data_IF_033198912351
#
_entry.id   IF_033198912351
#
_cell.length_a   1.000
_cell.length_b   1.000
_cell.length_c   1.000
_cell.angle_alpha   90.00
_cell.angle_beta   90.00
_cell.angle_gamma   90.00
#
_symmetry.space_group_name_H-M   'P 1'
#
loop_
_entity.id
_entity.type
_entity.pdbx_description
1 polymer ?
#
# COMPACT_ATOMS: atom_id res chain seq x y z
N UNK A 1 15.25 -21.95 -3.46
CA UNK A 1 16.12 -23.50 -3.60
C UNK A 1 17.98 -23.52 -3.53
N UNK A 2 18.28 -22.05 -4.69
CA UNK A 2 19.75 -22.28 -4.67
C UNK A 2 20.12 -21.63 -3.38
N UNK A 3 19.31 -21.11 -3.05
CA UNK A 3 19.69 -19.74 -1.61
C UNK A 3 19.19 -21.08 -0.45
N UNK A 4 18.77 -22.11 -0.47
CA UNK A 4 18.59 -23.00 0.61
C UNK A 4 19.79 -23.81 0.80
N UNK A 5 20.97 -23.82 -0.03
CA UNK A 5 21.75 -24.80 -0.23
C UNK A 5 23.13 -24.15 0.26
N UNK A 6 22.99 -23.11 0.93
CA UNK A 6 24.63 -22.13 1.44
C UNK A 6 25.19 -22.58 2.53
N UNK A 7 24.31 -23.60 3.64
CA UNK A 7 24.64 -23.80 5.02
C UNK A 7 24.31 -25.56 4.45
N UNK A 8 25.21 -26.15 4.88
CA UNK A 8 24.66 -27.73 5.43
C UNK A 8 24.09 -27.78 7.25
N UNK A 9 23.02 -27.90 7.55
CA UNK A 9 22.52 -27.80 8.99
C UNK A 9 21.52 -28.54 8.74
N UNK A 10 21.03 -29.83 9.75
CA UNK A 10 19.77 -30.67 10.12
C UNK A 10 18.56 -29.54 9.79
N UNK A 11 18.66 -27.99 10.47
CA UNK A 11 17.54 -27.08 10.05
C UNK A 11 17.23 -27.01 8.71
N UNK A 12 18.27 -26.80 7.87
CA UNK A 12 18.17 -26.58 6.10
C UNK A 12 17.63 -27.69 5.77
N UNK A 13 17.37 -29.01 5.62
CA UNK A 13 16.73 -30.03 5.47
C UNK A 13 15.00 -30.22 6.05
N UNK A 14 15.23 -29.44 7.09
CA UNK A 14 13.65 -29.56 7.84
C UNK A 14 12.92 -28.48 6.77
N UNK A 15 13.77 -27.13 7.03
CA UNK A 15 13.57 -25.70 5.75
C UNK A 15 12.98 -26.33 4.55
N UNK A 16 14.12 -27.21 3.62
CA UNK A 16 13.95 -27.41 2.33
C UNK A 16 12.54 -28.30 2.29
N UNK A 17 12.17 -29.50 3.19
CA UNK A 17 11.15 -30.52 3.33
C UNK A 17 9.85 -29.38 3.30
N UNK A 18 9.80 -28.14 3.91
CA UNK A 18 9.03 -27.54 4.04
C UNK A 18 8.43 -26.52 2.76
N UNK A 19 9.51 -26.38 1.89
CA UNK A 19 9.78 -25.21 0.90
C UNK A 19 9.00 -26.26 -0.01
N UNK A 20 9.57 -27.54 -0.50
CA UNK A 20 9.28 -28.28 -1.31
C UNK A 20 7.58 -28.79 -1.53
N UNK A 21 7.00 -29.22 -0.32
CA UNK A 21 5.71 -29.62 0.02
C UNK A 21 5.27 -28.32 -0.22
N UNK A 22 5.36 -26.82 0.03
CA UNK A 22 4.58 -25.74 -0.55
C UNK A 22 4.89 -25.41 -2.09
N UNK A 23 5.57 -25.71 -2.54
CA UNK A 23 6.17 -26.31 -3.22
C UNK A 23 5.35 -26.71 -4.81
N UNK A 24 4.80 -28.18 -4.02
CA UNK A 24 4.38 -29.10 -4.96
C UNK A 24 2.78 -28.67 -5.11
N UNK A 25 2.18 -27.93 -3.61
CA UNK A 25 0.95 -27.56 -3.00
C UNK A 25 0.42 -26.47 -4.52
N UNK A 26 1.48 -25.61 -4.71
CA UNK A 26 1.46 -24.51 -5.79
C UNK A 26 1.58 -24.86 -7.47
N UNK A 27 2.15 -25.81 -7.59
CA UNK A 27 2.83 -26.45 -8.60
C UNK A 27 1.26 -28.34 -9.09
N UNK A 28 0.39 -28.13 -8.38
CA UNK A 28 -0.89 -28.92 -8.65
C UNK A 28 -1.58 -28.29 -9.84
N UNK A 29 -1.75 -28.80 -10.96
CA UNK A 29 -2.30 -28.16 -12.24
C UNK A 29 -3.69 -28.07 -11.44
N UNK A 30 -4.44 -26.70 -11.79
CA UNK A 30 -5.67 -26.87 -11.74
C UNK A 30 -6.12 -27.88 -13.39
N UNK A 31 -6.71 -28.35 -12.93
CA UNK A 31 -7.25 -29.53 -13.26
C UNK A 31 -8.26 -28.86 -14.58
N UNK A 32 -8.75 -27.92 -15.89
CA UNK A 32 -9.40 -27.23 -16.77
C UNK A 32 -10.38 -28.36 -16.70
N UNK A 33 -11.47 -28.52 -15.99
CA UNK A 33 -12.96 -29.41 -16.37
C UNK A 33 -13.29 -28.43 -17.46
N UNK A 34 -13.23 -28.80 -18.48
CA UNK A 34 -13.89 -28.28 -19.72
C UNK A 34 -15.39 -28.37 -19.80
N UNK A 35 -15.67 -28.12 -18.69
CA UNK A 35 -17.78 -27.51 -18.31
C UNK A 35 -17.36 -27.18 -17.11
N UNK A 36 -18.02 -25.54 -17.82
CA UNK A 36 -18.07 -24.28 -16.59
C UNK A 36 -18.86 -24.63 -15.38
N UNK A 37 -18.01 -25.48 -13.99
CA UNK A 37 -18.34 -25.41 -12.69
C UNK A 37 -17.63 -24.92 -11.78
N UNK A 38 -17.73 -23.68 -11.39
CA UNK A 38 -16.18 -22.51 -10.49
C UNK A 38 -15.92 -23.85 -8.95
N UNK A 39 -16.58 -24.83 -8.61
CA UNK A 39 -16.52 -25.40 -8.22
C UNK A 39 -15.04 -26.11 -7.93
N UNK A 40 -14.15 -26.30 -8.87
CA UNK A 40 -12.80 -27.38 -9.05
C UNK A 40 -11.83 -26.41 -8.74
N UNK A 41 -11.99 -25.13 -9.25
CA UNK A 41 -10.92 -23.93 -9.46
C UNK A 41 -10.30 -23.40 -8.24
N UNK A 42 -11.39 -23.87 -6.95
CA UNK A 42 -11.49 -23.15 -5.63
C UNK A 42 -10.59 -24.23 -5.01
N UNK A 43 -10.74 -25.16 -5.03
CA UNK A 43 -9.96 -26.31 -4.19
C UNK A 43 -8.57 -26.18 -4.45
N UNK A 44 -7.41 -25.91 -5.33
CA UNK A 44 -6.10 -26.13 -5.61
C UNK A 44 -5.53 -24.37 -4.43
N UNK A 45 -6.23 -23.65 -4.58
CA UNK A 45 -5.92 -22.21 -4.23
C UNK A 45 -5.99 -22.11 -2.74
N UNK A 46 -7.19 -22.60 -2.30
CA UNK A 46 -7.96 -22.77 -0.72
C UNK A 46 -6.73 -24.08 -0.53
N UNK A 47 -5.80 -24.93 -0.79
CA UNK A 47 -4.73 -25.78 -0.22
C UNK A 47 -3.83 -25.17 -0.44
N UNK A 48 -3.32 -24.27 -1.20
CA UNK A 48 -2.10 -23.08 -0.87
C UNK A 48 -2.17 -22.09 -0.02
N UNK A 49 -3.50 -21.92 0.42
CA UNK A 49 -3.73 -20.45 1.55
C UNK A 49 -3.51 -21.37 2.57
N UNK A 50 -3.79 -22.31 2.89
CA UNK A 50 -3.49 -23.42 4.52
C UNK A 50 -2.56 -24.01 4.70
N UNK A 51 -1.87 -23.94 3.31
CA UNK A 51 -0.54 -24.60 3.69
C UNK A 51 0.44 -23.48 3.91
N UNK A 52 0.28 -22.02 3.20
CA UNK A 52 0.84 -21.09 3.57
C UNK A 52 0.81 -20.39 5.04
N UNK A 53 -0.52 -20.70 5.56
CA UNK A 53 -0.74 -20.32 6.97
C UNK A 53 -0.47 -21.35 8.08
N UNK A 54 -0.50 -22.86 7.64
CA UNK A 54 0.22 -23.50 8.25
C UNK A 54 1.74 -23.18 8.63
N UNK A 55 2.67 -23.27 7.30
CA UNK A 55 3.87 -22.74 7.32
C UNK A 55 4.20 -21.55 8.32
N UNK A 56 3.20 -20.59 8.06
CA UNK A 56 3.36 -18.93 8.74
C UNK A 56 3.59 -19.39 10.38
N UNK A 57 2.56 -20.09 10.71
CA UNK A 57 2.56 -20.44 12.05
C UNK A 57 3.27 -21.46 12.96
N UNK A 58 4.70 -21.95 11.44
CA UNK A 58 5.75 -22.93 12.30
C UNK A 58 6.81 -22.66 13.00
N UNK A 59 7.39 -23.17 13.51
CA UNK A 59 8.70 -22.60 14.00
C UNK A 59 10.12 -22.51 12.73
N UNK A 60 9.26 -23.26 11.20
CA UNK A 60 10.24 -23.27 10.50
C UNK A 60 10.06 -21.88 9.58
N UNK A 61 9.24 -21.01 9.66
CA UNK A 61 8.82 -19.80 9.37
C UNK A 61 10.15 -18.82 10.12
N UNK A 62 10.12 -19.07 11.38
CA UNK A 62 11.25 -17.81 11.96
C UNK A 62 13.11 -17.87 11.74
N UNK A 63 12.91 -19.13 10.53
CA UNK A 63 14.19 -19.39 9.97
C UNK A 63 13.93 -18.46 8.66
N UNK A 64 13.10 -18.55 8.00
CA UNK A 64 12.56 -17.89 6.79
C UNK A 64 12.70 -16.28 7.25
N UNK A 65 12.20 -15.83 8.33
CA UNK A 65 12.31 -14.15 8.44
C UNK A 65 13.44 -14.01 9.12
N UNK A 66 14.01 -15.09 9.65
CA UNK A 66 15.93 -14.55 9.88
C UNK A 66 16.62 -14.54 9.02
N UNK A 67 16.20 -15.52 7.86
CA UNK A 67 17.34 -15.53 6.43
C UNK A 67 16.78 -14.11 5.39
N UNK A 68 15.25 -13.45 6.23
CA UNK A 68 15.07 -12.69 5.26
C UNK A 68 15.37 -11.17 5.89
N UNK A 69 16.03 -11.32 7.35
CA UNK A 69 16.11 -10.17 7.70
C UNK A 69 17.76 -9.84 7.47
N UNK A 70 18.28 -11.32 7.31
CA UNK A 70 19.41 -11.74 7.22
C UNK A 70 20.04 -11.10 5.35
N UNK A 71 19.42 -11.24 4.66
CA UNK A 71 19.02 -10.91 3.07
C UNK A 71 18.62 -9.37 2.96
N UNK A 72 18.30 -9.03 3.89
CA UNK A 72 18.19 -7.22 3.60
C UNK A 72 19.50 -6.56 3.37
N UNK A 73 20.86 -7.38 3.99
CA UNK A 73 21.68 -7.38 4.36
C UNK A 73 23.00 -7.64 3.30
N UNK A 74 22.55 -9.18 3.01
CA UNK A 74 23.56 -9.53 2.22
C UNK A 74 22.66 -9.71 0.50
N UNK A 75 21.59 -8.93 0.12
CA UNK A 75 20.92 -8.99 -0.56
C UNK A 75 20.25 -10.60 -1.21
N UNK A 76 20.09 -11.40 -0.45
CA UNK A 76 18.97 -12.54 -1.12
C UNK A 76 17.22 -12.01 -1.04
N UNK A 77 17.32 -11.65 -2.51
CA UNK A 77 16.25 -11.25 -3.41
C UNK A 77 14.64 -12.09 -2.67
N UNK A 78 15.56 -13.39 -3.14
CA UNK A 78 14.53 -14.38 -2.29
C UNK A 78 13.51 -15.40 -1.17
N UNK A 79 14.24 -14.81 -0.32
CA UNK A 79 13.87 -15.28 0.75
C UNK A 79 12.77 -13.79 1.13
N UNK A 80 13.35 -12.40 1.11
CA UNK A 80 12.11 -11.54 1.37
C UNK A 80 10.80 -12.03 0.64
N UNK A 81 10.82 -12.11 -0.74
CA UNK A 81 9.74 -12.44 -1.53
C UNK A 81 9.02 -13.53 -1.51
N UNK A 82 9.73 -14.30 -0.88
CA UNK A 82 9.15 -16.00 0.12
C UNK A 82 8.15 -15.43 0.97
N UNK A 83 8.91 -14.69 2.29
CA UNK A 83 8.59 -14.28 3.47
C UNK A 83 6.67 -13.16 3.01
N UNK A 84 7.09 -12.35 2.18
CA UNK A 84 5.87 -11.70 1.33
C UNK A 84 4.89 -12.44 0.98
N UNK A 85 4.91 -13.28 -0.19
CA UNK A 85 3.65 -14.15 -0.81
C UNK A 85 3.02 -15.01 0.32
N UNK A 86 4.54 -15.64 1.57
CA UNK A 86 3.93 -16.23 2.25
C UNK A 86 2.77 -15.71 3.18
N UNK A 87 3.18 -14.28 3.50
CA UNK A 87 2.35 -13.35 4.34
C UNK A 87 1.10 -12.98 3.65
N UNK A 88 1.03 -12.64 2.29
CA UNK A 88 -0.43 -12.42 1.72
C UNK A 88 -1.01 -13.84 1.20
N UNK A 89 -0.44 -14.96 1.04
CA UNK A 89 -1.97 -16.10 1.56
C UNK A 89 -2.47 -16.40 2.67
N UNK A 90 -1.59 -16.12 3.91
CA UNK A 90 -1.77 -16.09 5.04
C UNK A 90 -2.55 -14.83 6.26
N UNK A 91 -2.84 -13.79 4.89
CA UNK A 91 -3.62 -13.13 5.28
C UNK A 91 -5.13 -13.11 4.98
N UNK A 92 -5.60 -14.26 4.24
CA UNK A 92 -6.48 -14.53 4.12
C UNK A 92 -7.64 -15.27 4.89
N UNK A 93 -6.51 -16.18 5.51
CA UNK A 93 -7.33 -16.71 6.40
C UNK A 93 -7.37 -15.91 7.81
N UNK A 94 -6.53 -14.59 8.11
CA UNK A 94 -6.50 -13.68 9.06
C UNK A 94 -7.71 -12.82 8.40
N UNK A 95 -8.35 -12.42 7.77
CA UNK A 95 -9.34 -11.53 7.60
C UNK A 95 -10.44 -12.62 7.38
N UNK A 96 -10.50 -13.82 7.60
CA UNK A 96 -11.99 -14.14 7.53
C UNK A 96 -12.33 -14.74 9.16
N UNK A 97 -10.99 -14.78 9.64
CA UNK A 97 -11.20 -14.68 11.09
C UNK A 97 -11.84 -13.51 11.65
N UNK A 98 -11.26 -12.19 11.07
CA UNK A 98 -11.79 -10.93 11.88
C UNK A 98 -13.21 -10.40 10.66
N UNK A 99 -13.61 -11.23 10.13
CA UNK A 99 -14.98 -10.77 9.30
C UNK A 99 -16.10 -11.87 10.06
N UNK A 100 -15.40 -13.49 10.50
CA UNK A 100 -16.86 -13.73 11.30
C UNK A 100 -16.62 -13.24 12.73
N UNK A 101 -15.79 -12.51 13.47
CA UNK A 101 -15.66 -11.76 14.70
C UNK A 101 -16.17 -10.75 14.60
N UNK A 102 -16.58 -9.79 13.38
CA UNK A 102 -17.01 -8.69 13.32
C UNK A 102 -18.45 -8.63 13.06
N UNK A 103 -18.99 -9.81 12.36
CA UNK A 103 -20.52 -10.10 12.46
C UNK A 103 -21.20 -10.44 13.71
N UNK A 104 -20.48 -11.14 14.86
CA UNK A 104 -20.80 -11.44 16.16
C UNK A 104 -21.15 -10.07 16.76
N UNK A 105 -20.01 -9.26 16.68
CA UNK A 105 -19.92 -8.20 17.60
C UNK A 105 -20.71 -6.89 16.88
N UNK A 106 -21.16 -7.02 15.45
CA UNK A 106 -21.85 -5.59 14.87
C UNK A 106 -23.03 -6.44 13.63
N UNK A 107 -23.47 -7.50 14.29
CA UNK A 107 -24.85 -8.25 13.54
C UNK A 107 -25.20 -7.56 12.48
N UNK A 108 -25.97 -6.07 12.59
CA UNK A 108 -26.10 -5.05 11.48
C UNK A 108 -25.65 -4.73 10.26
N UNK A 109 -23.69 -4.79 10.37
CA UNK A 109 -23.43 -4.58 9.30
C UNK A 109 -23.38 -5.96 8.28
N UNK A 110 -24.29 -7.63 8.74
CA UNK A 110 -24.36 -8.50 7.85
C UNK A 110 -25.78 -8.79 7.75
N UNK A 111 -26.42 -8.61 8.92
CA UNK A 111 -27.99 -8.79 9.29
C UNK A 111 -28.86 -8.25 8.22
N UNK A 112 -28.55 -7.03 8.08
CA UNK A 112 -29.44 -5.82 7.17
C UNK A 112 -29.74 -6.60 5.61
N UNK A 113 -31.33 -6.39 5.69
CA UNK A 113 -31.63 -6.85 3.97
C UNK A 113 -31.69 -5.71 3.01
N UNK A 114 -31.37 -4.33 3.69
CA UNK A 114 -31.30 -3.32 3.02
C UNK A 114 -29.63 -2.61 2.93
N UNK A 115 -28.75 -3.28 2.94
CA UNK A 115 -27.69 -3.42 2.30
C UNK A 115 -27.29 -3.34 0.87
N UNK A 116 -27.07 -1.64 0.50
CA UNK A 116 -26.97 -1.46 -0.54
C UNK A 116 -25.41 -1.01 -1.58
N UNK A 117 -24.59 -1.71 -2.05
CA UNK A 117 -23.36 -1.84 -2.63
C UNK A 117 -23.43 -0.38 -4.06
N UNK A 118 -22.50 0.35 -2.95
CA UNK A 118 -22.26 1.70 -4.24
C UNK A 118 -21.21 1.57 -5.07
N UNK A 119 -21.19 1.88 -6.29
CA UNK A 119 -19.84 1.74 -6.94
C UNK A 119 -19.46 3.53 -7.06
N UNK A 120 -18.06 3.50 -6.70
CA UNK A 120 -17.90 4.94 -7.07
C UNK A 120 -16.70 5.18 -8.43
N UNK A 121 -17.07 5.66 -9.74
CA UNK A 121 -16.06 5.73 -10.68
C UNK A 121 -14.91 6.03 -10.50
N UNK A 122 -13.49 5.54 -10.59
CA UNK A 122 -12.57 6.27 -10.71
C UNK A 122 -12.01 7.56 -10.88
N UNK A 123 -11.32 8.42 -10.49
CA UNK A 123 -11.24 9.80 -11.12
C UNK A 123 -10.57 9.80 -12.33
N UNK A 124 -10.83 10.89 -12.87
CA UNK A 124 -10.26 11.29 -14.67
C UNK A 124 -8.89 11.85 -14.45
N UNK A 125 -8.38 11.23 -15.32
CA UNK A 125 -6.81 11.61 -14.98
C UNK A 125 -6.63 12.82 -15.51
N UNK A 126 -5.93 13.84 -14.99
CA UNK A 126 -5.49 15.00 -15.57
C UNK A 126 -4.43 15.09 -16.31
N UNK A 127 -4.53 15.99 -17.55
CA UNK A 127 -3.04 16.10 -18.29
C UNK A 127 -1.92 16.48 -17.49
N UNK A 128 -0.93 15.96 -18.14
CA UNK A 128 0.74 16.09 -17.85
C UNK A 128 0.16 17.94 -16.97
N UNK A 129 0.87 17.74 -15.78
CA UNK A 129 0.97 19.12 -14.91
C UNK A 129 1.63 19.88 -15.74
N UNK A 130 2.88 19.60 -15.99
CA UNK A 130 3.94 20.74 -16.96
C UNK A 130 3.64 21.02 -18.14
N UNK A 131 2.97 19.91 -18.70
CA UNK A 131 2.03 20.52 -20.06
C UNK A 131 0.76 21.31 -20.38
N UNK A 132 0.21 21.05 -19.29
CA UNK A 132 -1.33 21.59 -18.95
C UNK A 132 -0.91 23.82 -18.33
N UNK A 133 0.34 23.40 -17.06
CA UNK A 133 0.24 24.42 -16.74
C UNK A 133 1.38 25.67 -17.27
N UNK A 134 1.95 24.88 -18.43
CA UNK A 134 2.90 25.64 -19.31
C UNK A 134 2.27 26.44 -20.77
N UNK A 135 0.92 26.17 -21.17
CA UNK A 135 0.17 26.35 -21.98
C UNK A 135 0.43 28.20 -22.12
N UNK A 136 0.60 28.56 -20.83
CA UNK A 136 0.47 30.34 -20.77
C UNK A 136 1.95 30.99 -20.64
N UNK A 137 3.00 30.32 -21.01
CA UNK A 137 4.21 30.92 -20.96
C UNK A 137 5.03 30.78 -21.93
N UNK A 138 6.17 31.25 -22.56
CA UNK A 138 6.91 31.90 -23.96
C UNK A 138 7.62 30.23 -24.30
N UNK A 139 7.71 30.12 -24.81
CA UNK A 139 7.85 28.77 -25.35
C UNK A 139 9.69 28.31 -25.17
N UNK A 140 10.41 29.25 -24.51
CA UNK A 140 11.88 29.35 -24.39
C UNK A 140 11.74 28.89 -22.83
N UNK A 141 10.94 28.97 -22.02
CA UNK A 141 10.43 28.74 -20.69
C UNK A 141 9.71 27.54 -20.40
N UNK A 142 8.99 26.89 -21.67
CA UNK A 142 8.48 25.21 -21.60
C UNK A 142 9.13 24.51 -21.56
N UNK A 143 10.68 24.69 -22.81
CA UNK A 143 11.37 23.72 -22.19
C UNK A 143 12.66 23.88 -21.34
N UNK A 144 12.81 24.40 -20.90
CA UNK A 144 14.00 24.71 -19.58
C UNK A 144 13.77 23.45 -18.83
N UNK A 145 14.84 23.00 -18.83
CA UNK A 145 14.97 21.74 -17.64
C UNK A 145 14.83 22.20 -16.64
N UNK A 146 14.36 21.29 -15.55
CA UNK A 146 14.22 22.04 -14.00
C UNK A 146 15.09 21.15 -13.87
N UNK A 147 16.31 21.58 -12.63
CA UNK A 147 17.01 21.29 -12.26
C UNK A 147 16.72 21.07 -10.44
N UNK A 148 17.75 20.49 -9.92
CA UNK A 148 17.19 20.28 -8.09
C UNK A 148 17.45 21.95 -7.86
N UNK A 149 18.09 22.53 -8.30
CA UNK A 149 18.78 23.63 -7.58
C UNK A 149 17.82 24.70 -7.94
N UNK A 150 17.34 25.07 -9.03
CA UNK A 150 15.49 25.39 -9.42
C UNK A 150 14.54 25.04 -8.24
N UNK A 151 14.51 23.70 -8.34
CA UNK A 151 12.98 23.63 -7.23
C UNK A 151 13.65 23.52 -5.74
N UNK A 152 14.78 23.80 -5.11
CA UNK A 152 15.02 23.53 -4.08
C UNK A 152 14.64 25.44 -3.82
N UNK A 153 15.42 26.14 -4.83
CA UNK A 153 14.92 27.89 -4.80
C UNK A 153 13.74 28.07 -4.20
N UNK A 154 12.80 27.43 -4.71
CA UNK A 154 11.35 27.34 -4.85
C UNK A 154 10.65 26.66 -3.21
N UNK A 155 11.40 26.05 -2.84
CA UNK A 155 10.81 25.05 -1.63
C UNK A 155 11.23 26.30 -0.19
N UNK A 156 12.06 26.60 -0.01
CA UNK A 156 12.66 27.65 1.34
C UNK A 156 12.72 28.94 0.51
N UNK A 157 12.69 30.16 1.33
CA UNK A 157 13.32 31.49 1.30
C UNK A 157 14.23 31.69 2.52
N UNK A 158 14.22 30.56 3.20
CA UNK A 158 16.11 30.95 3.78
C UNK A 158 17.11 30.50 2.98
N UNK A 159 18.00 31.43 3.02
CA UNK A 159 18.85 31.77 2.47
C UNK A 159 20.24 30.48 2.59
N UNK A 160 20.07 30.32 4.07
CA UNK A 160 21.21 29.63 4.34
C UNK A 160 20.38 27.83 4.52
N UNK A 161 19.84 27.83 4.85
CA UNK A 161 19.11 26.37 4.31
C UNK A 161 18.50 26.42 2.60
N UNK A 162 18.59 27.16 1.94
CA UNK A 162 18.92 26.79 0.51
C UNK A 162 20.30 26.41 0.08
N UNK A 163 21.35 27.21 0.54
CA UNK A 163 22.76 27.26 0.30
C UNK A 163 22.87 25.78 0.66
N UNK A 164 22.35 25.27 2.30
CA UNK A 164 22.54 23.91 2.32
C UNK A 164 22.49 22.70 1.62
N UNK A 165 20.67 22.72 1.30
CA UNK A 165 20.26 21.93 0.59
C UNK A 165 20.97 21.89 -1.03
N UNK A 166 21.09 23.05 -1.29
CA UNK A 166 21.64 23.03 -3.12
C UNK A 166 23.00 22.18 -3.06
N UNK A 167 23.57 22.45 -1.86
CA UNK A 167 25.12 22.06 -2.00
C UNK A 167 24.69 20.45 -1.77
N UNK A 168 23.86 20.27 -1.10
CA UNK A 168 23.32 18.47 -0.55
C UNK A 168 23.09 17.77 -2.19
N UNK A 169 22.08 18.82 -2.91
CA UNK A 169 21.62 18.42 -4.18
C UNK A 169 23.04 18.21 -5.40
N UNK A 170 23.62 19.58 -5.20
CA UNK A 170 25.20 18.81 -5.98
C UNK A 170 26.01 18.00 -5.87
N UNK A 171 25.97 17.36 -4.47
CA UNK A 171 27.10 16.55 -4.53
C UNK A 171 26.21 14.91 -5.15
N UNK A 172 24.67 14.98 -5.10
CA UNK A 172 23.75 14.05 -5.86
C UNK A 172 24.06 14.08 -7.28
N UNK A 173 24.92 15.25 -7.83
CA UNK A 173 25.03 15.25 -9.14
C UNK A 173 25.58 13.97 -9.61
N UNK A 174 26.62 13.48 -8.37
CA UNK A 174 27.50 12.48 -9.17
C UNK A 174 26.50 10.97 -9.31
N UNK A 175 24.93 10.99 -9.21
CA UNK A 175 24.52 10.51 -9.72
C UNK A 175 23.33 10.87 -10.99
N UNK A 176 23.50 11.84 -11.45
CA UNK A 176 22.41 12.09 -12.60
C UNK A 176 21.21 12.98 -11.98
N UNK A 177 21.28 13.13 -10.94
CA UNK A 177 19.66 13.75 -10.49
C UNK A 177 18.90 14.57 -10.76
N UNK A 178 19.53 15.83 -11.70
CA UNK A 178 19.09 16.59 -12.80
C UNK A 178 18.60 15.92 -14.10
N UNK A 179 18.94 14.97 -14.54
CA UNK A 179 18.64 14.18 -15.20
C UNK A 179 17.89 13.37 -15.07
N UNK A 180 17.41 12.75 -14.10
CA UNK A 180 16.60 12.16 -13.19
C UNK A 180 15.38 13.09 -12.76
N UNK A 181 15.40 13.79 -12.17
CA UNK A 181 14.47 15.22 -12.42
C UNK A 181 13.87 15.63 -13.89
N UNK A 182 14.90 15.86 -15.20
CA UNK A 182 14.05 16.21 -16.20
C UNK A 182 13.89 15.05 -17.16
N UNK A 183 14.06 13.89 -16.87
CA UNK A 183 13.10 12.56 -17.28
C UNK A 183 12.18 12.56 -16.51
N UNK A 184 12.07 12.24 -15.30
CA UNK A 184 10.50 12.45 -14.72
C UNK A 184 9.39 14.05 -15.04
N UNK A 185 9.74 15.19 -15.44
CA UNK A 185 9.23 15.78 -15.99
C UNK A 185 9.07 15.56 -17.50
N UNK A 186 9.28 15.09 -18.18
CA UNK A 186 8.99 14.65 -19.40
C UNK A 186 8.39 13.55 -19.47
N UNK A 187 7.94 12.84 -18.61
CA UNK A 187 7.45 11.57 -18.79
C UNK A 187 5.72 12.06 -18.89
N UNK A 188 5.46 11.25 -20.33
CA UNK A 188 4.50 11.28 -21.01
C UNK A 188 3.22 10.74 -20.60
N UNK A 189 3.59 9.53 -19.61
CA UNK A 189 2.10 8.58 -18.49
C UNK A 189 1.91 9.13 -17.45
N UNK A 190 2.90 10.20 -17.05
CA UNK A 190 2.20 11.04 -15.85
C UNK A 190 0.80 11.41 -16.31
N UNK A 191 0.28 10.93 -15.40
CA UNK A 191 -1.45 11.43 -15.71
C UNK A 191 -2.07 10.97 -14.09
N UNK A 192 -1.66 12.19 -13.07
CA UNK A 192 -2.21 12.17 -11.61
C UNK A 192 -4.05 11.97 -11.61
N UNK A 193 -4.21 10.89 -10.72
CA UNK A 193 -5.50 10.58 -10.61
C UNK A 193 -5.89 10.89 -9.02
N UNK A 194 -7.40 10.57 -8.63
CA UNK A 194 -7.12 11.55 -7.21
C UNK A 194 -7.02 9.03 -6.67
N UNK A 195 -6.56 8.90 -5.77
CA UNK A 195 -6.59 7.90 -4.83
C UNK A 195 -7.95 7.51 -4.35
N UNK A 196 -8.07 6.28 -4.56
CA UNK A 196 -9.44 5.72 -3.84
C UNK A 196 -9.78 6.02 -2.44
N UNK A 197 -8.67 6.20 -1.67
CA UNK A 197 -9.36 7.19 -0.26
C UNK A 197 -9.66 8.29 -0.38
N UNK A 198 -9.15 9.05 -0.99
CA UNK A 198 -9.04 10.41 -1.26
C UNK A 198 -10.51 11.03 -2.13
N UNK A 199 -10.78 9.83 -2.68
CA UNK A 199 -11.63 10.25 -3.61
C UNK A 199 -13.32 10.10 -3.63
N UNK A 200 -13.24 9.03 -2.26
CA UNK A 200 -14.26 8.18 -1.72
C UNK A 200 -14.76 9.05 -0.38
N UNK A 201 -13.49 10.04 -0.14
CA UNK A 201 -14.04 11.22 0.94
C UNK A 201 -14.70 12.01 0.26
N UNK A 202 -13.80 12.87 -0.81
CA UNK A 202 -15.19 13.89 -1.80
C UNK A 202 -15.79 13.29 -2.32
N UNK A 203 -16.23 11.86 -2.73
CA UNK A 203 -17.61 11.45 -3.01
C UNK A 203 -18.56 11.97 -1.84
N UNK A 204 -18.41 11.25 -0.71
CA UNK A 204 -19.31 11.11 0.43
C UNK A 204 -19.67 12.54 1.05
N UNK A 205 -18.53 13.50 1.06
CA UNK A 205 -19.10 14.91 1.22
C UNK A 205 -19.83 15.52 0.17
N UNK A 206 -19.91 15.27 -1.19
CA UNK A 206 -20.39 15.56 -2.24
C UNK A 206 -22.15 15.07 -2.11
N UNK A 207 -21.95 14.01 -1.72
CA UNK A 207 -23.19 12.96 -1.77
C UNK A 207 -24.25 13.76 -0.57
N UNK A 208 -23.22 13.71 0.58
CA UNK A 208 -24.19 13.78 1.81
C UNK A 208 -24.11 15.95 2.07
N UNK A 209 -23.56 16.62 1.42
CA UNK A 209 -23.25 17.70 1.49
C UNK A 209 -24.74 18.61 1.80
N UNK A 210 -25.90 18.52 0.82
CA UNK A 210 -27.50 19.07 0.87
C UNK A 210 -27.81 18.48 1.96
N UNK A 211 -27.69 16.92 2.67
CA UNK A 211 -29.11 16.46 3.29
C UNK A 211 -28.51 16.52 4.92
N UNK A 212 -27.42 16.26 5.26
CA UNK A 212 -26.44 16.45 6.35
C UNK A 212 -25.71 17.06 6.44
N UNK A 213 -25.25 18.24 7.44
CA UNK A 213 -23.68 18.91 7.67
C UNK A 213 -22.88 18.34 8.05
N UNK A 214 -22.71 16.79 7.93
CA UNK A 214 -21.60 15.76 8.20
C UNK A 214 -22.15 13.83 7.98
N UNK A 215 -21.20 13.72 7.45
CA UNK A 215 -21.09 12.67 6.26
C UNK A 215 -21.68 11.08 7.87
N UNK A 216 -22.67 10.61 7.34
CA UNK A 216 -23.03 9.58 8.21
C UNK A 216 -22.11 8.34 8.30
N UNK A 217 -21.09 8.15 9.19
CA UNK A 217 -20.64 7.03 9.36
C UNK A 217 -21.19 5.94 10.27
N UNK A 218 -21.49 4.65 10.33
CA UNK A 218 -21.50 3.53 10.83
C UNK A 218 -20.93 3.82 12.61
N UNK A 219 -21.72 4.10 13.60
CA UNK A 219 -21.42 4.21 14.70
C UNK A 219 -20.57 4.83 15.26
N UNK A 220 -20.62 6.68 14.28
CA UNK A 220 -19.79 7.26 14.24
C UNK A 220 -18.13 6.87 14.31
N UNK A 221 -17.83 5.64 13.89
CA UNK A 221 -16.73 5.54 13.60
C UNK A 221 -16.21 5.80 12.07
N UNK A 222 -15.71 6.96 11.72
CA UNK A 222 -15.29 7.89 10.92
C UNK A 222 -13.66 7.08 10.52
N UNK A 223 -14.03 6.01 9.53
CA UNK A 223 -12.71 5.44 8.73
C UNK A 223 -13.24 5.14 7.50
N UNK A 224 -11.96 4.70 6.38
CA UNK A 224 -12.34 4.65 5.51
C UNK A 224 -10.97 3.40 5.22
N UNK A 225 -11.87 2.38 5.01
CA UNK A 225 -10.67 1.08 4.74
C UNK A 225 -10.04 0.95 3.23
N UNK A 226 -9.34 0.34 2.96
CA UNK A 226 -8.66 -0.26 1.73
C UNK A 226 -8.21 -1.29 1.60
N UNK A 227 -7.86 -2.05 0.10
CA UNK A 227 -7.20 -3.65 0.40
C UNK A 227 -5.74 -3.55 0.85
N UNK A 228 -5.20 -1.97 0.14
CA UNK A 228 -3.90 -1.52 0.62
C UNK A 228 -3.61 -0.72 1.77
N UNK A 229 -2.46 -1.19 2.65
CA UNK A 229 -2.23 0.69 3.48
C UNK A 229 -2.53 2.26 2.75
N UNK A 230 -2.93 2.91 3.47
CA UNK A 230 -2.39 4.06 2.97
C UNK A 230 -1.09 4.68 1.93
N UNK A 231 -1.33 5.31 0.66
CA UNK A 231 -0.01 5.46 0.14
C UNK A 231 0.28 6.94 0.96
N UNK A 232 2.04 7.43 0.77
CA UNK A 232 2.68 8.56 1.72
C UNK A 232 1.54 9.81 1.17
N UNK A 233 1.12 10.04 0.17
CA UNK A 233 0.29 10.91 0.14
C UNK A 233 -0.90 11.23 0.48
N UNK A 234 -1.47 9.85 -0.10
CA UNK A 234 -2.90 10.29 0.72
C UNK A 234 -3.18 10.17 2.38
N UNK A 235 -1.99 9.77 3.14
CA UNK A 235 -1.62 9.87 4.65
C UNK A 235 -0.98 11.50 4.54
N UNK A 236 -0.31 12.22 4.26
CA UNK A 236 -0.36 13.54 4.33
C UNK A 236 -1.85 14.35 4.25
N UNK A 237 -2.92 13.60 2.81
CA UNK A 237 -3.69 14.37 2.81
C UNK A 237 -4.80 14.10 4.41
N UNK A 238 -5.05 13.00 4.46
CA UNK A 238 -5.75 12.30 5.84
C UNK A 238 -5.44 13.31 6.81
N UNK A 239 -3.97 13.54 6.92
CA UNK A 239 -3.76 14.10 8.31
C UNK A 239 -3.83 15.72 8.01
N UNK A 240 -3.78 16.41 7.19
CA UNK A 240 -4.32 17.34 6.62
C UNK A 240 -6.03 17.90 6.88
N UNK A 241 -6.30 17.10 6.48
CA UNK A 241 -7.95 16.98 6.40
C UNK A 241 -8.54 16.99 7.84
N UNK A 242 -9.50 17.92 8.16
CA UNK A 242 -10.16 18.32 9.54
C UNK A 242 -11.66 17.39 10.04
N UNK A 243 -11.93 16.50 8.68
CA UNK A 243 -13.46 15.79 9.20
C UNK A 243 -13.17 14.57 10.15
N UNK A 244 -11.50 14.38 10.88
CA UNK A 244 -11.61 13.59 11.41
C UNK A 244 -11.74 12.07 11.30
N UNK A 245 -11.66 12.01 10.00
CA UNK A 245 -12.06 10.17 9.04
C UNK A 245 -10.43 9.86 9.03
N UNK A 246 -10.71 8.69 9.45
CA UNK A 246 -9.56 7.61 10.43
C UNK A 246 -8.84 7.01 8.91
N UNK A 247 -7.86 6.54 8.44
CA UNK A 247 -7.50 5.84 7.50
C UNK A 247 -7.00 4.58 7.63
N UNK A 248 -6.44 3.56 7.10
CA UNK A 248 -4.99 2.72 7.71
C UNK A 248 -3.97 3.22 7.66
N UNK A 249 -2.80 2.76 8.31
CA UNK A 249 -1.52 3.24 8.42
C UNK A 249 -1.13 3.00 7.11
N UNK A 250 0.03 3.71 6.86
CA UNK A 250 0.29 4.36 6.00
C UNK A 250 1.67 3.39 5.51
N UNK A 251 2.21 2.55 4.49
CA UNK A 251 3.15 2.13 3.74
C UNK A 251 4.28 3.10 3.38
N UNK A 252 4.03 4.09 3.50
CA UNK A 252 4.91 5.45 2.71
C UNK A 252 5.70 5.13 1.56
N UNK A 253 4.95 4.47 0.78
CA UNK A 253 5.58 4.55 -0.42
C UNK A 253 4.85 6.13 -1.33
N UNK A 254 5.70 6.51 -2.26
CA UNK A 254 5.26 7.76 -3.12
C UNK A 254 5.18 7.28 -4.36
N UNK A 255 3.07 7.52 -4.86
CA UNK A 255 3.45 7.10 -5.74
C UNK A 255 2.65 8.15 -6.62
N UNK A 256 3.29 8.89 -7.63
CA UNK A 256 3.27 10.07 -7.93
C UNK A 256 2.18 10.51 -8.83
N UNK A 257 1.70 9.71 -9.87
CA UNK A 257 0.64 9.72 -10.23
C UNK A 257 -0.65 10.29 -9.22
N UNK A 258 -0.80 10.91 -8.78
CA UNK A 258 -1.39 11.66 -7.55
C UNK A 258 -1.91 13.00 -7.81
N UNK A 259 -3.44 13.12 -7.33
CA UNK A 259 -4.10 14.36 -6.97
C UNK A 259 -4.75 14.57 -6.08
N UNK A 260 -5.23 15.61 -5.84
CA UNK A 260 -6.14 16.32 -4.55
C UNK A 260 -7.22 16.13 -5.63
N UNK A 261 -8.78 15.89 -5.45
CA UNK A 261 -9.91 15.92 -6.15
C UNK A 261 -10.10 17.13 -6.53
N UNK A 262 -10.77 17.47 -8.04
CA UNK A 262 -10.95 18.73 -8.35
C UNK A 262 -10.55 20.06 -8.52
N UNK A 263 -9.27 19.97 -8.27
CA UNK A 263 -7.96 20.95 -8.39
C UNK A 263 -8.79 22.25 -9.05
N UNK A 264 -9.32 21.75 -10.28
CA UNK A 264 -9.47 22.67 -11.19
C UNK A 264 -10.73 23.78 -11.30
N UNK A 265 -11.54 23.11 -10.03
CA UNK A 265 -12.98 23.90 -9.62
C UNK A 265 -12.78 24.99 -8.96
N UNK A 266 -13.21 26.68 -9.61
CA UNK A 266 -13.21 27.80 -8.98
C UNK A 266 -14.54 27.81 -7.68
N UNK A 267 -13.99 28.16 -6.59
CA UNK A 267 -15.25 28.83 -5.62
C UNK A 267 -14.25 28.89 -4.32
N UNK A 268 -15.21 28.67 -3.11
CA UNK A 268 -15.31 28.30 -1.79
C UNK A 268 -14.29 26.84 -1.55
N UNK A 269 -14.73 25.91 -2.50
CA UNK A 269 -14.22 25.04 -2.34
C UNK A 269 -12.59 24.95 -2.86
N UNK A 270 -12.52 26.02 -4.04
CA UNK A 270 -11.04 25.79 -4.12
C UNK A 270 -9.77 26.69 -2.83
N UNK A 271 -10.37 27.63 -2.24
CA UNK A 271 -9.54 27.45 -0.74
C UNK A 271 -9.36 26.56 0.09
N UNK A 272 -10.49 26.03 0.67
CA UNK A 272 -9.98 24.52 1.08
C UNK A 272 -9.19 23.91 0.38
N UNK A 273 -9.18 23.45 -0.95
CA UNK A 273 -8.47 22.75 -1.80
C UNK A 273 -6.85 23.41 -1.91
N UNK A 274 -6.88 24.61 -1.94
CA UNK A 274 -5.22 25.32 -1.99
C UNK A 274 -5.07 25.14 -0.82
N UNK A 275 -5.46 25.47 0.56
CA UNK A 275 -5.10 25.06 1.92
C UNK A 275 -4.45 23.11 1.89
N UNK A 276 -5.48 22.73 1.21
CA UNK A 276 -5.02 20.78 1.51
C UNK A 276 -4.10 20.71 1.01
N UNK A 277 -3.60 21.19 -0.20
CA UNK A 277 -2.43 21.31 -1.34
C UNK A 277 -1.18 21.60 -0.81
N UNK A 278 -1.28 22.92 -0.05
CA UNK A 278 -0.18 23.91 0.86
C UNK A 278 0.28 23.09 2.08
N UNK A 279 -0.44 22.04 2.60
CA UNK A 279 -0.46 21.22 4.04
C UNK A 279 0.13 20.03 3.04
N UNK A 280 -0.08 19.17 1.96
CA UNK A 280 0.30 18.43 1.68
C UNK A 280 1.82 18.20 1.01
N UNK A 281 2.21 19.50 0.39
CA UNK A 281 3.37 20.32 -0.19
C UNK A 281 4.35 20.64 0.85
N UNK A 282 3.73 21.04 2.17
CA UNK A 282 4.61 21.15 3.07
C UNK A 282 5.32 19.75 3.54
N UNK A 283 4.31 18.86 4.15
CA UNK A 283 5.08 17.68 3.88
C UNK A 283 6.10 16.64 2.84
N UNK A 284 5.62 17.50 1.63
CA UNK A 284 6.59 16.79 0.98
C UNK A 284 8.14 17.40 0.94
N UNK A 285 7.64 18.97 1.01
CA UNK A 285 9.45 19.61 1.48
C UNK A 285 9.98 19.00 2.13
N UNK A 286 9.46 18.69 3.15
CA UNK A 286 10.32 18.01 4.95
C UNK A 286 10.32 16.73 4.60
N UNK A 287 9.90 15.98 3.58
CA UNK A 287 10.75 14.64 3.17
C UNK A 287 12.26 14.69 2.41
N UNK A 288 11.85 15.61 1.51
CA UNK A 288 12.69 15.88 0.58
C UNK A 288 14.48 16.68 0.88
N UNK A 289 13.86 17.81 1.88
CA UNK A 289 14.70 17.87 2.83
C UNK A 289 15.59 16.65 3.61
N UNK A 290 14.89 16.14 4.38
CA UNK A 290 15.49 14.47 4.94
C UNK A 290 15.85 13.67 4.07
N UNK A 291 15.42 13.83 2.92
CA UNK A 291 16.17 12.84 1.88
C UNK A 291 17.38 13.50 1.52
N UNK A 292 17.40 14.58 1.03
CA UNK A 292 18.46 15.39 0.70
C UNK A 292 19.50 14.76 1.74
N UNK A 293 19.61 15.68 3.28
CA UNK A 293 20.24 15.73 4.19
C UNK A 293 20.87 14.22 4.48
N UNK A 294 19.36 13.17 4.65
CA UNK A 294 20.46 11.95 4.96
C UNK A 294 20.60 10.91 4.07
N UNK A 295 20.77 11.25 2.86
CA UNK A 295 20.95 10.55 1.58
C UNK A 295 20.17 9.25 1.71
N UNK A 296 18.84 9.22 2.44
CA UNK A 296 18.02 7.93 2.51
C UNK A 296 16.64 8.70 2.09
N UNK A 297 15.86 7.42 1.16
CA UNK A 297 14.91 7.99 1.34
C UNK A 297 13.57 6.55 2.06
N UNK A 298 12.97 6.37 2.36
CA UNK A 298 12.14 5.70 2.97
C UNK A 298 11.41 4.86 1.63
N UNK A 299 11.51 4.12 1.67
CA UNK A 299 10.54 3.31 0.44
C UNK A 299 10.24 1.93 0.84
N UNK A 300 9.27 1.53 0.99
CA UNK A 300 9.12 -0.56 1.49
C UNK A 300 8.63 -0.81 -0.54
N UNK A 301 9.47 -2.10 -0.71
CA UNK A 301 9.50 -2.50 -1.74
C UNK A 301 8.15 -3.24 -2.19
N UNK A 302 7.21 -4.03 -1.23
CA UNK A 302 5.84 -4.10 -1.25
C UNK A 302 5.18 -3.12 -0.76
N UNK A 303 3.88 -2.69 -1.28
CA UNK A 303 2.86 -1.68 -0.35
C UNK A 303 1.96 -2.66 0.48
N UNK A 304 2.17 -3.76 0.80
CA UNK A 304 0.95 -5.22 1.65
C UNK A 304 1.94 -5.00 3.05
N UNK A 305 0.84 -5.60 3.66
CA UNK A 305 1.12 -5.26 5.15
C UNK A 305 1.77 -7.34 5.60
N UNK A 306 2.68 -7.29 4.86
CA UNK A 306 3.04 -8.91 5.10
C UNK A 306 4.18 -9.51 5.62
N UNK A 307 5.05 -7.95 5.52
CA UNK A 307 6.27 -8.17 6.62
C UNK A 307 5.77 -7.80 7.75
N UNK A 308 6.48 -9.14 8.83
CA UNK A 308 5.80 -8.43 10.10
C UNK A 308 7.24 -7.47 10.49
N UNK A 309 8.19 -7.11 9.56
CA UNK A 309 9.43 -6.28 10.49
C UNK A 309 8.95 -5.01 10.02
N UNK A 310 9.75 -3.97 11.23
CA UNK A 310 9.87 -3.01 11.34
C UNK A 310 10.48 -2.15 9.76
N UNK A 311 9.95 -1.30 9.67
CA UNK A 311 10.73 -0.06 8.46
C UNK A 311 12.30 -0.15 8.95
N UNK A 312 12.96 -0.26 8.06
CA UNK A 312 14.47 0.06 8.49
C UNK A 312 15.37 1.06 8.41
N UNK A 313 13.95 2.03 9.36
CA UNK A 313 14.88 3.11 10.04
C UNK A 313 13.91 3.13 11.64
N UNK A 314 14.79 2.91 12.31
CA UNK A 314 14.61 2.69 13.30
C UNK A 314 15.91 3.08 14.14
N UNK A 315 16.46 4.73 13.85
CA UNK A 315 17.44 4.87 14.92
C UNK A 315 17.10 4.24 16.54
N UNK A 316 17.97 4.12 16.82
CA UNK A 316 18.22 3.17 18.66
C UNK A 316 17.26 4.43 19.21
N UNK A 317 16.58 5.10 19.65
CA UNK A 317 16.12 6.45 20.29
C UNK A 317 15.33 6.74 19.98
N UNK A 318 13.69 5.97 19.86
CA UNK A 318 12.13 6.56 20.08
C UNK A 318 11.41 5.69 19.90
N UNK A 319 11.36 5.05 20.64
CA UNK A 319 10.17 4.34 20.67
C UNK A 319 8.75 5.38 20.72
N UNK A 320 7.39 5.65 19.56
CA UNK A 320 6.19 6.32 19.28
C UNK A 320 5.61 5.90 20.38
N UNK A 321 4.99 6.26 21.67
CA UNK A 321 3.92 6.04 22.04
C UNK A 321 2.60 6.29 21.34
N UNK A 322 2.48 5.85 20.42
CA UNK A 322 1.23 6.14 19.80
C UNK A 322 0.59 5.34 19.77
N UNK A 323 -0.77 5.01 19.98
CA UNK A 323 -2.07 4.18 20.30
C UNK A 323 -2.32 3.36 18.83
N UNK A 324 -2.07 4.34 17.80
CA UNK A 324 -2.08 3.16 15.87
C UNK A 324 -0.93 2.28 16.18
N UNK A 325 0.44 2.07 16.82
CA UNK A 325 1.27 1.14 16.78
C UNK A 325 0.95 0.22 17.66
N UNK A 326 0.17 -0.14 18.77
CA UNK A 326 -0.60 -0.29 19.50
C UNK A 326 -1.51 -1.42 18.88
N UNK A 327 -1.76 -0.76 18.16
CA UNK A 327 -3.22 -1.55 17.02
C UNK A 327 -2.40 -2.92 16.16
N UNK A 328 -1.52 -2.67 15.88
CA UNK A 328 -0.66 -4.04 14.85
C UNK A 328 -0.02 -4.57 15.96
N UNK A 329 0.13 -4.39 17.46
CA UNK A 329 0.46 -5.14 18.63
C UNK A 329 -0.74 -6.07 19.01
N UNK A 330 -2.16 -5.57 18.92
CA UNK A 330 -3.38 -6.49 19.42
C UNK A 330 -3.62 -7.20 18.11
N UNK A 331 -3.18 -6.93 16.60
CA UNK A 331 -3.92 -7.82 15.44
C UNK A 331 -2.89 -8.92 15.42
N UNK A 332 -1.56 -8.91 15.57
CA UNK A 332 -0.88 -9.67 16.04
C UNK A 332 -1.16 -10.98 17.30
N UNK A 333 -1.11 -9.97 18.21
CA UNK A 333 -1.68 -10.66 20.08
C UNK A 333 -2.73 -11.43 19.50
N UNK A 334 -3.80 -11.41 18.77
CA UNK A 334 -4.97 -11.93 19.14
C UNK A 334 -4.94 -13.03 18.21
N UNK A 335 -3.79 -13.62 16.95
CA UNK A 335 -3.64 -14.35 16.20
C UNK A 335 -2.94 -15.61 17.38
N UNK A 336 -1.95 -14.86 17.88
CA UNK A 336 -0.95 -15.91 18.55
C UNK A 336 -1.30 -16.30 20.02
N UNK A 337 -2.71 -16.18 20.53
CA UNK A 337 -2.89 -16.89 21.95
C UNK A 337 -3.89 -18.13 21.98
N UNK A 338 -3.03 -18.98 22.23
CA UNK A 338 -4.24 -20.54 22.50
C UNK A 338 -4.78 -20.66 23.92
N UNK A 339 -5.89 -19.78 23.91
CA UNK A 339 -6.67 -19.70 25.11
C UNK A 339 -7.85 -20.76 24.53
N UNK A 340 -7.72 -21.60 24.71
CA UNK A 340 -8.78 -22.86 25.06
C UNK A 340 -9.70 -22.65 24.21
N UNK A 341 -9.75 -23.40 23.33
CA UNK A 341 -10.79 -23.66 22.08
C UNK A 341 -11.44 -25.43 23.25
N UNK A 342 -12.27 -25.27 24.07
CA UNK A 342 -12.97 -26.60 24.08
C UNK A 342 -13.67 -26.72 22.64
N UNK A 343 -13.06 -27.81 22.54
CA UNK A 343 -14.03 -28.58 21.75
C UNK A 343 -15.37 -28.66 21.49
N UNK A 344 -16.53 -28.64 20.48
CA UNK A 344 -17.52 -28.28 20.13
C UNK A 344 -17.57 -28.77 18.74
N UNK A 345 -17.77 -30.30 18.86
CA UNK A 345 -18.31 -30.62 17.59
C UNK A 345 -19.44 -30.27 16.99
N UNK A 346 -19.25 -29.16 15.64
CA UNK A 346 -20.88 -29.08 15.21
C UNK A 346 -21.12 -30.20 14.42
N UNK A 347 -22.12 -30.77 14.91
CA UNK A 347 -23.09 -31.73 13.29
C UNK A 347 -22.82 -30.80 12.47
N UNK A 348 -22.59 -31.36 11.43
CA UNK A 348 -23.20 -31.32 10.30
C UNK A 348 -24.62 -31.54 10.11
N UNK A 349 -25.62 -30.59 9.85
CA UNK A 349 -26.25 -30.59 9.35
C UNK A 349 -26.99 -28.77 8.55
N UNK A 350 -26.85 -28.07 7.59
CA UNK A 350 -27.63 -27.12 6.58
C UNK A 350 -27.24 -27.08 5.75
N UNK A 351 -28.11 -27.53 4.33
CA UNK A 351 -28.16 -27.26 3.14
C UNK A 351 -27.94 -25.71 2.97
N UNK A 352 -27.20 -25.53 2.48
CA UNK A 352 -27.07 -24.19 1.60
C UNK A 352 -27.30 -23.77 0.29
N UNK A 353 -28.53 -23.54 -0.10
CA UNK A 353 -29.55 -23.23 -1.28
C UNK A 353 -28.16 -22.32 -2.16
N UNK A 354 -28.12 -22.95 -3.57
CA UNK A 354 -27.12 -22.24 -4.21
C UNK A 354 -27.95 -20.64 -4.66
N UNK A 355 -27.40 -19.83 -4.78
CA UNK A 355 -27.62 -18.42 -5.20
C UNK A 355 -26.42 -18.07 -5.61
N UNK A 356 -26.21 -18.63 -6.87
CA UNK A 356 -24.68 -18.05 -7.94
C UNK A 356 -24.93 -16.07 -8.11
N UNK A 357 -24.43 -15.43 -7.79
CA UNK A 357 -23.97 -14.42 -8.46
C UNK A 357 -22.67 -14.59 -9.38
N UNK A 358 -23.71 -14.30 -10.63
CA UNK A 358 -23.07 -14.15 -11.99
C UNK A 358 -21.79 -12.74 -12.01
N UNK A 359 -20.94 -12.80 -11.99
CA UNK A 359 -20.33 -12.07 -12.08
C UNK A 359 -19.97 -11.55 -13.70
N UNK A 360 -20.68 -11.00 -14.68
CA UNK A 360 -20.34 -11.10 -16.02
C UNK A 360 -18.93 -10.04 -16.14
N UNK A 361 -18.08 -10.62 -16.74
CA UNK A 361 -16.73 -10.46 -17.19
C UNK A 361 -17.04 -9.06 -18.54
N UNK A 362 -17.23 -8.03 -17.97
CA UNK A 362 -16.70 -7.16 -19.33
C UNK A 362 -15.49 -7.22 -19.62
N UNK A 363 -15.02 -7.51 -21.21
CA UNK A 363 -13.81 -7.70 -21.60
C UNK A 363 -13.17 -6.07 -22.37
N UNK A 364 -12.79 -5.24 -21.34
CA UNK A 364 -11.86 -4.30 -21.82
C UNK A 364 -10.67 -4.32 -21.94
N UNK A 365 -10.13 -4.56 -23.25
CA UNK A 365 -8.92 -4.32 -23.71
C UNK A 365 -8.06 -2.90 -23.09
N UNK A 366 -7.37 -3.25 -22.03
CA UNK A 366 -6.66 -1.83 -21.35
C UNK A 366 -5.40 -2.34 -21.11
N UNK A 367 -4.34 -2.50 -22.01
CA UNK A 367 -3.23 -2.83 -21.39
C UNK A 367 -2.54 -1.40 -20.66
N UNK A 368 -3.11 -1.72 -19.36
CA UNK A 368 -2.22 -0.73 -18.46
C UNK A 368 -1.24 -1.82 -17.67
N UNK A 369 0.31 -1.86 -17.93
CA UNK A 369 1.23 -1.75 -17.34
C UNK A 369 1.10 -1.62 -16.17
N UNK A 370 0.29 -1.89 -15.09
CA UNK A 370 0.97 -1.36 -13.75
C UNK A 370 0.61 -2.54 -12.77
N UNK A 371 2.08 -2.94 -12.97
CA UNK A 371 2.23 -3.68 -12.31
C UNK A 371 2.16 -3.83 -10.56
N UNK A 372 1.10 -4.34 -10.45
CA UNK A 372 0.87 -4.45 -8.93
C UNK A 372 1.33 -4.36 -7.70
N UNK A 373 2.36 -5.10 -8.20
CA UNK A 373 3.74 -5.03 -7.45
C UNK A 373 5.05 -4.19 -7.55
N UNK A 374 4.92 -3.49 -8.07
CA UNK A 374 6.10 -2.64 -8.08
C UNK A 374 5.55 -1.33 -6.89
N UNK A 375 6.26 -1.34 -6.03
CA UNK A 375 6.32 -0.49 -5.00
C UNK A 375 7.27 0.97 -5.84
N UNK A 376 6.36 1.94 -4.96
CA UNK A 376 5.97 3.52 -5.53
C UNK A 376 7.86 3.87 -5.76
N UNK A 377 7.79 5.14 -5.99
CA UNK A 377 9.24 5.77 -6.79
C UNK A 377 9.94 5.81 -5.44
N UNK A 378 11.61 5.00 -6.20
CA UNK A 378 12.49 5.58 -5.36
C UNK A 378 13.58 6.38 -5.71
N UNK A 379 14.11 7.83 -5.21
CA UNK A 379 14.52 8.65 -5.61
C UNK A 379 15.98 8.18 -5.54
N UNK A 380 16.34 7.11 -4.64
CA UNK A 380 17.90 7.01 -4.57
C UNK A 380 17.57 5.06 -4.42
N UNK A 381 18.44 4.88 -5.35
CA UNK A 381 19.31 3.50 -4.86
C UNK A 381 20.63 3.92 -4.06
N UNK A 382 20.71 3.61 -2.84
CA UNK A 382 21.94 3.62 -2.24
C UNK A 382 22.92 2.41 -2.61
N UNK A 383 24.11 2.83 -3.53
CA UNK A 383 24.92 2.07 -3.81
C UNK A 383 25.63 1.97 -2.72
N UNK A 384 26.04 1.32 -1.60
CA UNK A 384 26.59 0.64 -0.85
C UNK A 384 28.16 0.59 -1.58
N UNK A 385 29.11 1.55 -1.31
CA UNK A 385 31.19 1.28 -1.35
C UNK A 385 31.21 -0.23 -0.82
#
# INVERSE_FOLDING_TARGET
MMDCTRTASEEDDSLRAALLSLQHTAQVPQIESDKGDASVVSSGDEALVRAATALRQSTIFETIADRSRAGKINESRHWCELQHFIGRLASYSGALKVIFRARRCHPQLFDKEDIEIRFVDSSDPIPHPMKAFQAGLPSEQRTTARCARDIISRMTFDEVEKEKYQHYADELQRCGLDNLIAAQCRNEYFKPIAHSEVLLLEWLRTEFAAQTHSIPFYDNIKYIGCSKPTCRLCDYYFAAHNGGVRVRSSHRNVYANWVIPDVFVEGQTSQYKTKMIDAVLTKIRQDVFLALSEKVSERKRFDSETQSSLPTYLSVTGVPTNPGGLAFLVEDLCLASPARAHELEVERDMAIEDDAWSVAAQHDNDKDEDDDDGGGTLLFTGRNM
#
